data_IF_407100036579
#
_entry.id   IF_407100036579
#
_cell.length_a   1.000
_cell.length_b   1.000
_cell.length_c   1.000
_cell.angle_alpha   90.00
_cell.angle_beta   90.00
_cell.angle_gamma   90.00
#
_symmetry.space_group_name_H-M   'P 1'
#
loop_
_entity.id
_entity.type
_entity.pdbx_description
1 polymer ?
#
# COMPACT_ATOMS: atom_id res chain seq x y z
N UNK A 1 -4.21 -25.65 22.09
CA UNK A 1 -3.36 -25.37 20.91
C UNK A 1 -2.56 -24.23 21.13
N UNK A 2 -1.71 -23.77 20.95
CA UNK A 2 -1.16 -22.66 20.90
C UNK A 2 -0.54 -22.79 19.89
N UNK A 3 -1.15 -21.91 19.07
CA UNK A 3 -0.36 -21.55 18.08
C UNK A 3 0.95 -20.85 17.97
N UNK A 4 2.25 -21.07 17.87
CA UNK A 4 3.21 -20.52 17.82
C UNK A 4 3.08 -19.08 17.34
N UNK A 5 3.47 -18.35 18.10
CA UNK A 5 3.70 -16.91 17.66
C UNK A 5 5.32 -17.06 16.38
N UNK A 6 4.60 -17.22 15.38
CA UNK A 6 6.36 -17.52 14.25
C UNK A 6 6.54 -15.75 13.72
N UNK A 7 7.15 -15.53 15.10
CA UNK A 7 8.23 -14.11 14.94
C UNK A 7 8.84 -14.13 13.66
N UNK A 8 9.04 -13.56 12.70
CA UNK A 8 9.53 -13.37 11.77
C UNK A 8 11.14 -12.60 12.16
N UNK A 9 12.14 -13.11 11.78
CA UNK A 9 13.13 -12.47 12.44
C UNK A 9 14.70 -12.26 11.19
N UNK A 10 14.71 -11.44 10.46
CA UNK A 10 15.60 -10.72 9.03
C UNK A 10 17.35 -11.66 10.04
N UNK A 11 18.30 -12.51 9.36
CA UNK A 11 19.72 -12.77 9.56
C UNK A 11 20.18 -11.89 8.83
N UNK A 12 21.62 -11.00 9.41
CA UNK A 12 22.51 -10.45 8.54
C UNK A 12 23.84 -10.47 8.97
N UNK A 13 24.41 -11.03 7.73
CA UNK A 13 25.94 -11.05 8.49
C UNK A 13 26.89 -9.77 8.41
N UNK A 14 26.92 -9.33 9.25
CA UNK A 14 27.50 -7.89 10.09
C UNK A 14 28.81 -8.20 10.87
N UNK A 15 30.33 -7.78 10.10
CA UNK A 15 31.53 -7.38 11.34
C UNK A 15 31.37 -8.46 11.82
N UNK A 16 31.88 -9.81 10.68
CA UNK A 16 32.22 -11.40 11.46
C UNK A 16 30.72 -11.71 12.17
N UNK A 17 29.83 -10.83 12.66
CA UNK A 17 28.47 -11.63 13.61
C UNK A 17 27.60 -11.91 12.92
N UNK A 18 26.61 -12.24 13.29
CA UNK A 18 25.46 -12.70 12.54
C UNK A 18 24.05 -12.20 13.45
N UNK A 19 24.17 -10.97 13.62
CA UNK A 19 22.85 -10.24 14.24
C UNK A 19 21.72 -10.59 13.67
N UNK A 20 20.77 -10.09 15.06
CA UNK A 20 19.49 -11.01 13.92
C UNK A 20 18.21 -9.65 14.11
N UNK A 21 17.58 -9.29 13.50
CA UNK A 21 16.96 -8.09 13.17
C UNK A 21 15.37 -8.53 13.41
N UNK A 22 14.61 -8.16 14.46
CA UNK A 22 13.24 -7.83 13.88
C UNK A 22 12.67 -6.92 13.12
N UNK A 23 11.67 -7.14 12.34
CA UNK A 23 10.93 -6.11 10.67
C UNK A 23 11.34 -4.66 11.66
N UNK A 24 10.35 -4.75 13.11
CA UNK A 24 10.74 -3.17 13.59
C UNK A 24 12.04 -2.45 13.81
N UNK A 25 12.99 -3.44 14.08
CA UNK A 25 14.02 -2.63 14.86
C UNK A 25 14.85 -2.12 13.13
N UNK A 26 14.19 -2.86 11.82
CA UNK A 26 15.18 -2.65 10.53
C UNK A 26 14.09 -0.86 10.72
N UNK A 27 13.02 -1.18 10.54
CA UNK A 27 11.90 0.15 10.29
C UNK A 27 12.33 0.96 11.41
N UNK A 28 12.96 1.23 12.36
CA UNK A 28 13.49 2.38 13.12
C UNK A 28 14.70 2.63 12.68
N UNK A 29 15.63 1.88 11.76
CA UNK A 29 16.55 2.50 11.70
C UNK A 29 16.74 3.45 10.27
N UNK A 30 15.39 2.66 9.14
CA UNK A 30 15.01 3.99 8.43
C UNK A 30 14.35 4.99 8.61
N UNK A 31 14.17 4.89 9.69
CA UNK A 31 13.10 6.24 10.52
C UNK A 31 14.20 7.12 10.89
N UNK A 32 15.33 6.69 11.64
CA UNK A 32 16.44 7.29 12.17
C UNK A 32 17.49 7.96 11.06
N UNK A 33 17.57 7.27 10.08
CA UNK A 33 18.01 7.95 8.29
C UNK A 33 17.67 8.92 7.97
N UNK A 34 15.95 9.13 8.35
CA UNK A 34 15.19 10.28 7.52
C UNK A 34 15.35 11.40 8.66
N UNK A 35 15.07 10.84 10.25
CA UNK A 35 15.36 12.03 11.05
C UNK A 35 16.87 12.38 11.19
N UNK A 36 17.91 11.87 10.74
CA UNK A 36 19.50 12.68 10.21
C UNK A 36 19.16 13.52 8.98
N UNK A 37 18.54 12.73 8.18
CA UNK A 37 18.51 13.95 6.48
C UNK A 37 17.86 15.15 7.10
N UNK A 38 16.86 15.15 7.68
CA UNK A 38 16.08 16.32 8.35
C UNK A 38 16.66 17.14 9.18
N UNK A 39 17.13 16.65 10.10
CA UNK A 39 18.42 17.55 11.15
C UNK A 39 19.37 17.99 10.23
N UNK A 40 19.92 17.30 9.17
CA UNK A 40 21.05 17.92 8.48
C UNK A 40 20.82 18.67 7.53
N UNK A 41 19.27 19.10 7.39
CA UNK A 41 19.16 19.83 6.13
C UNK A 41 18.56 21.46 6.93
N UNK A 42 17.88 21.25 8.44
CA UNK A 42 17.31 21.98 9.06
C UNK A 42 18.23 22.77 9.93
N UNK A 43 19.20 21.74 10.11
CA UNK A 43 20.93 22.40 11.08
C UNK A 43 20.55 22.64 12.48
N UNK A 44 19.22 21.93 13.18
CA UNK A 44 18.27 21.54 14.53
C UNK A 44 18.34 20.21 14.44
N UNK A 45 18.00 20.31 15.94
CA UNK A 45 17.36 18.94 16.36
C UNK A 45 16.22 18.66 16.21
N UNK A 46 15.64 17.02 15.47
CA UNK A 46 14.21 17.18 14.94
C UNK A 46 13.42 16.71 16.20
N UNK A 47 12.57 17.09 17.00
CA UNK A 47 11.61 16.93 18.00
C UNK A 47 9.90 16.95 17.37
N UNK A 48 10.31 17.51 16.19
CA UNK A 48 8.42 18.12 15.39
C UNK A 48 8.84 18.44 14.26
N UNK A 49 8.14 18.20 13.30
CA UNK A 49 7.96 18.60 11.97
C UNK A 49 7.24 19.83 11.62
N UNK A 50 7.76 20.69 10.65
CA UNK A 50 7.36 22.25 9.86
C UNK A 50 7.05 22.41 8.73
N UNK A 51 5.86 22.94 8.52
CA UNK A 51 5.97 22.86 6.90
C UNK A 51 5.16 24.35 7.03
N UNK A 52 5.45 25.10 5.84
CA UNK A 52 4.74 26.12 5.39
C UNK A 52 3.66 25.76 4.27
N UNK A 53 2.20 26.26 4.82
CA UNK A 53 1.17 25.82 3.58
C UNK A 53 0.26 27.04 3.29
N UNK A 54 -0.17 26.89 2.11
CA UNK A 54 -1.00 27.36 1.08
C UNK A 54 -2.14 27.22 0.73
N UNK A 55 -3.48 27.60 1.01
CA UNK A 55 -4.63 26.88 0.48
C UNK A 55 -4.81 27.50 -0.70
N UNK A 56 -5.13 26.83 -2.28
CA UNK A 56 -6.04 27.07 -3.19
C UNK A 56 -7.52 27.44 -2.77
N UNK A 57 -8.26 28.53 -3.13
CA UNK A 57 -9.65 28.84 -2.83
C UNK A 57 -10.20 27.31 -3.23
N UNK A 58 -10.70 26.09 -2.38
CA UNK A 58 -12.03 25.48 -2.61
C UNK A 58 -13.33 25.97 -2.91
N UNK A 59 -14.29 25.82 -3.34
CA UNK A 59 -15.72 25.96 -3.22
C UNK A 59 -16.05 25.26 -2.19
N UNK A 60 -17.26 26.19 -1.74
CA UNK A 60 -17.97 25.21 -0.22
C UNK A 60 -18.60 24.24 -0.64
N UNK A 61 -18.75 23.41 -1.72
CA UNK A 61 -19.25 22.15 -2.00
C UNK A 61 -18.83 21.28 -1.52
N UNK A 62 -19.26 20.12 -0.86
CA UNK A 62 -19.08 18.92 -0.51
C UNK A 62 -18.06 18.21 -1.73
N UNK A 63 -17.04 17.36 -1.41
CA UNK A 63 -15.90 17.17 -2.88
C UNK A 63 -15.93 15.62 -2.28
N UNK A 64 -16.59 14.27 -2.92
CA UNK A 64 -15.49 13.27 -2.70
C UNK A 64 -14.87 13.11 -3.64
N UNK A 65 -13.83 12.35 -2.94
CA UNK A 65 -12.15 12.15 -3.69
C UNK A 65 -12.09 10.62 -2.88
N UNK A 66 -11.14 9.90 -4.15
CA UNK A 66 -11.12 8.57 -4.23
C UNK A 66 -9.71 8.73 -4.61
N UNK A 67 -8.69 8.40 -3.22
CA UNK A 67 -7.56 7.66 -3.33
C UNK A 67 -7.47 6.40 -3.43
N UNK A 68 -6.63 6.32 -4.48
CA UNK A 68 -5.75 4.76 -4.87
C UNK A 68 -4.33 4.82 -4.69
N UNK A 69 -3.86 4.35 -3.61
CA UNK A 69 -2.51 4.08 -3.23
C UNK A 69 -1.46 2.74 -3.89
N UNK A 70 -1.20 2.79 -4.74
CA UNK A 70 -0.12 1.18 -5.29
C UNK A 70 0.86 1.64 -5.20
N UNK A 71 1.37 0.96 -3.81
CA UNK A 71 2.87 0.90 -3.55
C UNK A 71 3.75 -0.02 -4.31
N UNK A 72 4.74 -0.39 -3.76
CA UNK A 72 6.06 -2.14 -4.08
C UNK A 72 5.07 -2.93 -3.51
N UNK A 73 4.90 -2.68 -2.80
CA UNK A 73 4.65 -4.15 -1.46
C UNK A 73 2.86 -4.21 -1.12
N UNK A 74 2.51 -2.82 -1.34
CA UNK A 74 0.44 -2.67 -0.99
C UNK A 74 0.01 -1.99 -1.79
N UNK A 75 -1.55 -2.26 -2.22
CA UNK A 75 -2.56 -1.64 -2.79
C UNK A 75 -4.05 -1.15 -2.06
N UNK A 76 -4.05 0.21 -1.80
CA UNK A 76 -5.09 0.61 -1.00
C UNK A 76 -5.70 1.81 -1.97
N UNK A 77 -7.59 1.78 -1.43
CA UNK A 77 -8.06 2.09 -1.86
C UNK A 77 -9.20 2.99 -0.82
N UNK A 78 -9.30 4.28 -0.70
CA UNK A 78 -9.72 5.20 0.34
C UNK A 78 -10.98 6.25 -0.66
N UNK A 79 -11.83 5.96 0.12
CA UNK A 79 -13.13 6.87 -0.21
C UNK A 79 -13.48 8.00 1.14
N UNK A 80 -12.97 8.98 0.60
CA UNK A 80 -13.09 10.46 1.05
C UNK A 80 -14.00 11.25 0.96
N UNK A 81 -14.85 12.32 2.22
CA UNK A 81 -15.30 13.51 1.97
C UNK A 81 -14.96 14.51 2.42
N UNK A 82 -15.09 15.43 1.68
CA UNK A 82 -14.45 16.80 2.14
C UNK A 82 -15.52 17.80 2.07
N UNK A 83 -15.36 18.22 3.45
CA UNK A 83 -16.45 19.03 3.47
C UNK A 83 -16.21 19.98 4.74
N UNK A 84 -16.10 21.78 3.85
CA UNK A 84 -15.19 22.77 4.76
C UNK A 84 -13.72 22.46 5.30
N UNK A 85 -13.77 21.84 6.40
CA UNK A 85 -12.43 21.67 7.20
C UNK A 85 -12.46 20.24 7.79
N UNK A 86 -13.25 19.38 7.50
CA UNK A 86 -13.42 18.20 7.98
C UNK A 86 -13.06 17.05 6.69
N UNK A 87 -12.16 16.53 7.25
CA UNK A 87 -11.66 15.11 6.04
C UNK A 87 -12.06 13.70 6.67
N UNK A 88 -13.12 12.90 6.46
CA UNK A 88 -13.98 12.18 6.59
C UNK A 88 -13.54 10.67 6.01
N UNK A 89 -12.77 9.71 6.00
CA UNK A 89 -13.04 8.60 6.05
C UNK A 89 -13.95 7.84 5.66
N UNK A 90 -15.13 7.10 4.52
CA UNK A 90 -16.30 6.76 4.17
C UNK A 90 -15.71 5.61 4.45
N UNK A 91 -15.05 4.97 3.52
CA UNK A 91 -14.31 3.32 3.50
C UNK A 91 -13.06 3.46 2.81
N UNK A 92 -12.18 2.11 3.32
CA UNK A 92 -11.02 1.86 3.08
C UNK A 92 -10.70 0.17 2.20
N UNK A 93 -10.20 -0.13 1.74
CA UNK A 93 -9.73 -1.12 1.44
C UNK A 93 -8.63 -1.61 0.75
N UNK A 94 -8.28 -2.86 1.75
CA UNK A 94 -6.76 -3.01 0.79
C UNK A 94 -6.17 -3.71 0.37
N UNK A 95 -4.92 -4.26 -0.18
CA UNK A 95 -4.11 -5.80 -0.57
C UNK A 95 -2.66 -5.60 -0.03
N UNK A 96 -2.53 -6.11 1.04
CA UNK A 96 -1.34 -6.05 1.89
C UNK A 96 -0.36 -7.21 0.94
N UNK A 97 -0.36 -7.79 -0.18
CA UNK A 97 0.21 -8.48 -0.87
C UNK A 97 0.04 -8.14 -1.94
N UNK A 98 -0.24 -6.99 -2.77
CA UNK A 98 -0.24 -6.58 -4.07
C UNK A 98 0.40 -5.61 -4.18
N UNK A 99 1.59 -5.67 -5.05
CA UNK A 99 2.21 -4.28 -5.25
C UNK A 99 2.97 -4.77 -6.69
N UNK A 100 4.19 -3.18 -6.47
CA UNK A 100 5.20 -2.87 -7.69
C UNK A 100 5.98 -4.26 -7.66
N UNK A 101 6.27 -4.77 -6.74
CA UNK A 101 7.23 -5.91 -6.96
C UNK A 101 6.61 -7.14 -7.31
N UNK A 102 5.12 -7.57 -7.25
CA UNK A 102 4.42 -8.62 -8.03
C UNK A 102 4.40 -8.63 -9.21
N UNK A 103 4.29 -7.40 -9.81
CA UNK A 103 4.67 -7.17 -11.32
C UNK A 103 5.87 -6.96 -11.64
N UNK A 104 7.29 -6.89 -11.06
CA UNK A 104 8.34 -6.91 -11.25
C UNK A 104 8.79 -8.66 -11.17
N UNK A 105 8.08 -9.28 -10.27
CA UNK A 105 8.46 -10.74 -10.24
C UNK A 105 7.62 -11.27 -11.62
N UNK A 106 6.35 -10.88 -12.16
CA UNK A 106 6.18 -11.41 -13.33
C UNK A 106 7.02 -10.90 -14.40
N UNK A 107 7.37 -10.02 -14.64
CA UNK A 107 8.26 -9.31 -15.20
C UNK A 107 9.95 -10.74 -15.45
N UNK A 108 10.24 -10.65 -14.21
CA UNK A 108 11.73 -11.56 -13.72
C UNK A 108 11.11 -13.38 -14.34
N UNK A 109 9.84 -13.65 -13.79
CA UNK A 109 9.02 -14.95 -14.00
C UNK A 109 9.22 -15.16 -16.32
N UNK A 110 8.31 -14.07 -16.68
CA UNK A 110 8.69 -13.97 -18.02
C UNK A 110 10.09 -14.05 -18.84
N UNK A 111 11.20 -13.43 -18.46
CA UNK A 111 12.68 -13.46 -18.59
C UNK A 111 13.25 -14.56 -18.61
N UNK A 112 12.83 -15.06 -16.95
CA UNK A 112 13.63 -16.60 -16.95
C UNK A 112 13.16 -17.74 -17.31
N UNK A 113 12.02 -17.41 -17.82
CA UNK A 113 11.33 -18.83 -18.88
C UNK A 113 11.60 -18.49 -20.37
N UNK A 114 12.37 -17.60 -20.92
CA UNK A 114 12.81 -17.01 -21.73
C UNK A 114 14.34 -17.34 -21.90
N UNK A 115 14.76 -17.07 -20.65
CA UNK A 115 16.55 -17.43 -20.70
C UNK A 115 16.19 -19.23 -21.06
N UNK A 116 15.49 -19.64 -20.13
CA UNK A 116 15.49 -21.34 -20.43
C UNK A 116 14.88 -21.83 -21.68
N UNK A 117 14.06 -21.02 -22.56
CA UNK A 117 13.74 -21.80 -23.65
C UNK A 117 14.84 -21.14 -24.52
N UNK A 118 15.49 -20.31 -24.52
CA UNK A 118 16.88 -19.62 -25.88
C UNK A 118 17.61 -20.62 -25.42
N UNK A 119 18.55 -20.94 -23.61
CA UNK A 119 19.64 -21.06 -23.92
C UNK A 119 19.68 -22.46 -22.78
N UNK A 120 18.62 -23.17 -22.49
CA UNK A 120 18.49 -24.29 -21.70
C UNK A 120 18.73 -24.35 -20.61
N UNK A 121 18.97 -22.93 -19.74
CA UNK A 121 19.91 -22.78 -18.26
C UNK A 121 18.89 -22.25 -17.64
N UNK A 122 18.73 -22.63 -16.48
CA UNK A 122 17.96 -22.26 -15.55
C UNK A 122 18.94 -20.97 -14.40
N UNK A 123 18.60 -19.78 -14.70
CA UNK A 123 19.00 -18.91 -13.91
C UNK A 123 18.41 -18.77 -12.07
N UNK A 124 17.93 -19.37 -11.89
CA UNK A 124 17.00 -19.13 -10.43
C UNK A 124 17.78 -19.45 -9.33
N UNK A 125 18.63 -20.46 -10.08
CA UNK A 125 20.04 -20.64 -8.50
C UNK A 125 20.93 -19.54 -8.56
N UNK A 126 21.35 -18.81 -9.91
CA UNK A 126 22.35 -17.60 -9.47
C UNK A 126 21.28 -16.89 -9.20
N UNK A 127 22.08 -16.46 -7.62
CA UNK A 127 21.34 -15.47 -6.81
C UNK A 127 21.78 -14.24 -7.24
N UNK A 128 23.16 -14.03 -7.87
CA UNK A 128 23.62 -12.83 -8.54
C UNK A 128 22.68 -12.51 -10.07
N UNK A 129 22.56 -13.58 -10.88
CA UNK A 129 22.07 -13.84 -12.07
C UNK A 129 20.92 -12.49 -11.74
N UNK A 130 20.11 -13.34 -10.87
CA UNK A 130 18.77 -13.00 -10.14
C UNK A 130 18.46 -11.69 -9.98
N UNK A 131 19.38 -10.92 -9.36
CA UNK A 131 19.07 -9.96 -8.75
C UNK A 131 19.57 -8.57 -9.29
N UNK A 132 20.23 -9.28 -10.83
CA UNK A 132 20.71 -8.40 -12.18
C UNK A 132 19.37 -8.32 -12.53
N UNK A 133 19.12 -9.60 -12.89
CA UNK A 133 17.52 -9.46 -13.64
C UNK A 133 16.56 -8.52 -12.87
N UNK A 134 16.43 -8.70 -11.77
CA UNK A 134 15.16 -8.60 -11.26
C UNK A 134 15.30 -6.24 -10.75
N UNK A 135 16.65 -6.17 -11.07
CA UNK A 135 17.07 -4.30 -11.41
C UNK A 135 17.11 -4.08 -12.28
N UNK A 136 17.28 -4.74 -13.22
CA UNK A 136 16.62 -4.72 -14.99
C UNK A 136 15.27 -4.49 -15.15
N UNK A 137 14.57 -5.39 -14.54
CA UNK A 137 13.30 -5.60 -14.91
C UNK A 137 12.38 -3.95 -14.13
N UNK A 138 12.60 -4.25 -12.67
CA UNK A 138 12.41 -2.53 -11.95
C UNK A 138 12.33 -1.72 -12.85
N UNK A 139 13.42 -1.54 -13.40
CA UNK A 139 13.97 -0.34 -14.66
C UNK A 139 13.04 -0.28 -15.92
N UNK A 140 12.96 -1.75 -16.46
CA UNK A 140 11.98 -1.65 -17.52
C UNK A 140 10.38 -1.20 -17.34
N UNK A 141 9.61 -1.64 -16.18
CA UNK A 141 8.89 -1.12 -15.62
C UNK A 141 8.09 0.16 -16.32
N UNK A 142 8.65 1.29 -15.20
CA UNK A 142 8.71 2.92 -15.74
C UNK A 142 8.96 3.00 -16.90
N UNK A 143 9.80 2.62 -17.63
CA UNK A 143 9.96 3.08 -19.30
C UNK A 143 9.16 2.42 -19.43
N UNK A 144 8.49 1.46 -19.41
CA UNK A 144 7.16 0.73 -20.51
C UNK A 144 6.05 2.01 -20.45
N UNK A 145 5.96 2.48 -19.33
CA UNK A 145 5.36 3.46 -19.39
C UNK A 145 5.11 5.07 -20.17
N UNK A 146 6.56 4.85 -20.56
CA UNK A 146 6.29 6.26 -22.15
C UNK A 146 6.83 5.51 -22.90
N UNK A 147 8.07 4.53 -23.24
CA UNK A 147 8.12 3.57 -24.77
C UNK A 147 7.35 2.44 -24.64
N UNK A 148 7.24 2.10 -26.27
CA UNK A 148 6.62 0.84 -26.49
C UNK A 148 7.00 -0.42 -26.31
N UNK A 149 8.32 -0.45 -26.19
CA UNK A 149 9.53 -1.53 -25.95
C UNK A 149 10.36 -1.21 -25.03
N UNK A 150 10.80 -2.10 -24.18
CA UNK A 150 12.04 -1.76 -23.16
C UNK A 150 13.11 -3.20 -23.44
N UNK A 151 14.16 -3.06 -23.43
CA UNK A 151 15.06 -4.05 -23.63
C UNK A 151 15.77 -4.30 -22.13
N UNK A 152 16.49 -5.69 -21.96
CA UNK A 152 16.49 -6.15 -21.04
C UNK A 152 17.62 -7.16 -20.59
N UNK A 153 18.88 -6.91 -20.44
CA UNK A 153 20.65 -6.62 -20.66
C UNK A 153 21.12 -7.93 -19.75
N UNK A 154 21.62 -9.03 -19.49
CA UNK A 154 22.51 -9.58 -18.29
C UNK A 154 23.96 -9.60 -19.20
N UNK A 155 24.80 -9.12 -18.71
CA UNK A 155 26.31 -9.42 -18.87
C UNK A 155 26.86 -9.63 -17.80
N UNK A 156 27.93 -10.37 -17.26
CA UNK A 156 27.39 -12.15 -17.74
C UNK A 156 26.49 -12.71 -16.93
N UNK A 157 25.47 -13.42 -17.83
CA UNK A 157 24.51 -14.43 -17.19
C UNK A 157 25.05 -15.58 -16.57
N UNK A 158 25.92 -16.48 -17.33
CA UNK A 158 26.24 -18.04 -16.56
C UNK A 158 27.87 -17.89 -17.99
N UNK A 159 28.41 -18.36 -17.36
CA UNK A 159 30.04 -18.90 -18.54
C UNK A 159 30.13 -18.34 -19.26
N UNK A 160 30.20 -16.65 -19.38
CA UNK A 160 29.84 -15.87 -20.83
C UNK A 160 29.12 -15.61 -21.33
N UNK A 161 27.98 -16.25 -21.43
CA UNK A 161 26.78 -15.96 -21.92
C UNK A 161 25.88 -14.83 -21.69
N UNK A 162 25.84 -13.59 -23.01
CA UNK A 162 25.01 -12.15 -22.50
C UNK A 162 23.63 -12.89 -22.62
N UNK A 163 22.64 -12.44 -21.94
CA UNK A 163 21.18 -12.27 -22.14
C UNK A 163 20.66 -11.00 -22.61
N UNK A 164 20.08 -11.20 -23.99
CA UNK A 164 19.73 -9.35 -24.49
C UNK A 164 17.95 -10.13 -24.64
N UNK A 165 17.30 -9.69 -24.20
CA UNK A 165 16.20 -9.55 -24.94
C UNK A 165 15.05 -8.68 -24.71
N UNK A 166 14.22 -8.52 -24.81
CA UNK A 166 12.74 -6.71 -25.08
C UNK A 166 11.45 -7.23 -24.68
N UNK A 167 10.93 -6.96 -24.19
CA UNK A 167 9.65 -6.83 -23.94
C UNK A 167 8.92 -5.48 -24.64
N UNK A 168 7.25 -5.60 -24.98
CA UNK A 168 6.70 -4.51 -25.62
C UNK A 168 5.31 -4.43 -24.31
N UNK A 169 4.66 -3.19 -24.10
CA UNK A 169 3.99 -2.52 -23.33
C UNK A 169 3.35 -3.85 -23.25
N UNK A 170 2.16 -3.93 -24.50
CA UNK A 170 0.91 -5.36 -25.28
C UNK A 170 1.11 -6.06 -23.94
N UNK A 171 2.66 -6.92 -24.31
CA UNK A 171 3.05 -7.79 -24.05
C UNK A 171 3.17 -7.65 -21.79
N UNK A 172 3.84 -7.16 -21.54
CA UNK A 172 3.40 -6.53 -19.97
C UNK A 172 2.22 -6.16 -19.54
N UNK A 173 1.82 -5.74 -20.19
CA UNK A 173 -0.10 -5.42 -20.48
C UNK A 173 -0.92 -6.83 -20.13
N UNK A 174 -0.58 -7.19 -20.80
CA UNK A 174 -1.43 -8.80 -21.07
C UNK A 174 -0.75 -9.91 -19.61
N UNK A 175 0.73 -9.86 -19.31
CA UNK A 175 0.81 -10.32 -18.17
C UNK A 175 0.38 -10.31 -16.77
N UNK A 176 0.19 -8.59 -16.63
CA UNK A 176 -0.57 -8.30 -14.91
C UNK A 176 -1.58 -7.58 -15.29
N UNK A 177 -2.65 -8.00 -16.21
CA UNK A 177 -3.64 -7.59 -16.27
C UNK A 177 -4.63 -7.87 -14.97
N UNK A 178 -4.30 -9.11 -14.48
CA UNK A 178 -4.96 -9.65 -13.24
C UNK A 178 -4.50 -8.85 -12.06
N UNK A 179 -3.23 -8.43 -12.22
CA UNK A 179 -3.26 -7.12 -11.04
C UNK A 179 -4.24 -5.62 -11.38
N UNK A 180 -4.36 -5.59 -12.19
CA UNK A 180 -4.93 -4.51 -12.44
C UNK A 180 -6.60 -4.41 -12.25
N UNK A 181 -6.95 -5.76 -12.29
CA UNK A 181 -8.12 -6.29 -12.00
C UNK A 181 -8.66 -6.34 -10.81
N UNK A 182 -7.55 -6.19 -10.33
CA UNK A 182 -7.31 -6.32 -8.68
C UNK A 182 -7.85 -4.97 -8.19
N UNK A 183 -7.39 -4.02 -8.70
CA UNK A 183 -7.28 -3.08 -8.34
C UNK A 183 -8.26 -2.19 -8.72
N UNK A 184 -8.93 -2.72 -9.47
CA UNK A 184 -10.64 -1.86 -10.41
C UNK A 184 -11.68 -2.83 -8.81
N UNK A 185 -11.66 -4.20 -8.44
CA UNK A 185 -11.97 -4.48 -7.56
C UNK A 185 -11.63 -3.84 -6.35
N UNK A 186 -10.72 -3.21 -5.52
CA UNK A 186 -11.05 -2.56 -4.45
C UNK A 186 -11.45 -1.07 -4.40
N UNK A 187 -11.43 -0.42 -5.76
CA UNK A 187 -11.87 0.22 -6.55
C UNK A 187 -13.46 0.44 -6.14
N UNK A 188 -14.09 -0.65 -6.73
CA UNK A 188 -15.77 -0.89 -6.33
C UNK A 188 -16.11 -1.61 -5.20
N UNK A 189 -15.31 -2.00 -4.34
CA UNK A 189 -15.52 -2.43 -2.76
C UNK A 189 -15.41 -1.07 -1.82
N UNK A 190 -14.70 -0.23 -2.32
CA UNK A 190 -14.74 1.13 -1.60
C UNK A 190 -15.93 1.94 -1.60
N UNK A 191 -16.48 1.56 -2.88
CA UNK A 191 -17.44 2.62 -3.32
C UNK A 191 -19.05 1.78 -3.14
N UNK A 192 -18.52 0.70 -2.96
CA UNK A 192 -20.10 -0.17 -2.27
C UNK A 192 -19.90 0.19 -0.70
N UNK A 193 -18.89 -0.02 -0.12
CA UNK A 193 -18.70 -0.11 1.43
C UNK A 193 -18.80 1.71 1.67
N UNK A 194 -18.83 2.94 1.14
CA UNK A 194 -19.24 4.32 1.43
C UNK A 194 -20.26 4.48 0.73
N UNK A 195 -21.02 3.42 0.26
CA UNK A 195 -22.76 3.62 -0.11
C UNK A 195 -22.31 5.03 -1.39
N UNK A 196 -21.69 4.70 -2.66
CA UNK A 196 -21.40 6.03 -3.22
C UNK A 196 -21.51 5.57 -4.59
N UNK A 197 -22.07 6.16 -5.61
CA UNK A 197 -21.71 5.82 -6.94
C UNK A 197 -20.82 6.50 -7.73
N UNK A 198 -20.50 5.64 -8.73
CA UNK A 198 -18.82 6.72 -9.72
C UNK A 198 -19.45 7.78 -10.31
N UNK A 199 -20.26 8.26 -10.34
CA UNK A 199 -21.15 9.52 -10.47
C UNK A 199 -20.62 10.81 -9.41
N UNK A 200 -20.64 10.19 -7.64
CA UNK A 200 -20.46 11.22 -6.82
C UNK A 200 -19.25 11.18 -7.19
N UNK A 201 -18.80 10.67 -7.10
CA UNK A 201 -16.70 11.10 -7.27
C UNK A 201 -16.68 12.49 -7.89
N UNK A 202 -15.77 13.21 -7.04
CA UNK A 202 -15.64 14.77 -7.54
C UNK A 202 -14.24 14.65 -7.76
N UNK A 203 -13.10 13.99 -7.36
CA UNK A 203 -11.74 13.64 -8.07
C UNK A 203 -11.52 12.46 -7.85
N UNK A 204 -9.79 11.44 -8.57
CA UNK A 204 -9.87 10.42 -8.20
C UNK A 204 -8.30 10.63 -7.51
N UNK A 205 -7.36 10.73 -6.91
CA UNK A 205 -6.13 10.89 -6.87
C UNK A 205 -5.39 9.79 -7.00
N UNK A 206 -4.02 9.37 -7.57
CA UNK A 206 -3.42 8.33 -7.97
C UNK A 206 -1.52 8.44 -7.42
N UNK A 207 -1.49 7.53 -6.37
CA UNK A 207 -0.61 7.81 -5.12
C UNK A 207 0.39 6.31 -5.60
N UNK A 208 1.58 6.54 -5.21
CA UNK A 208 2.38 5.22 -5.86
C UNK A 208 2.87 5.03 -7.16
N UNK A 209 3.98 4.58 -7.14
CA UNK A 209 4.39 4.44 -8.22
C UNK A 209 3.77 3.27 -9.93
N UNK A 210 3.09 2.35 -8.85
CA UNK A 210 2.59 1.53 -9.45
C UNK A 210 1.15 2.04 -10.16
N UNK A 211 0.62 3.16 -9.55
CA UNK A 211 -0.33 3.74 -10.24
C UNK A 211 0.00 4.46 -11.25
N UNK A 212 0.91 4.62 -11.21
CA UNK A 212 1.32 5.59 -12.88
C UNK A 212 1.58 5.02 -14.03
N UNK A 213 1.47 3.84 -13.96
CA UNK A 213 1.26 2.82 -14.89
C UNK A 213 0.39 3.53 -16.28
N UNK A 214 0.45 3.21 -17.29
CA UNK A 214 -0.47 3.85 -18.48
C UNK A 214 -1.74 2.91 -18.18
N UNK A 215 -1.54 1.81 -18.42
CA UNK A 215 -3.02 0.93 -18.20
C UNK A 215 -3.96 0.94 -17.05
N UNK A 216 -3.56 1.11 -16.05
CA UNK A 216 -4.28 1.51 -14.41
C UNK A 216 -4.53 2.47 -15.03
N UNK A 217 -3.89 3.67 -15.62
CA UNK A 217 -4.19 5.13 -15.09
C UNK A 217 -5.34 5.07 -16.71
N UNK A 218 -5.63 4.63 -17.66
CA UNK A 218 -6.76 3.78 -18.83
C UNK A 218 -7.70 3.28 -18.19
N UNK A 219 -7.42 2.07 -17.13
CA UNK A 219 -8.81 1.77 -16.60
C UNK A 219 -9.50 2.48 -15.97
N UNK A 220 -8.51 3.31 -14.84
CA UNK A 220 -9.63 4.17 -14.08
C UNK A 220 -10.35 5.25 -15.10
N UNK A 221 -9.71 5.84 -16.05
CA UNK A 221 -10.79 6.26 -16.97
C UNK A 221 -11.60 6.29 -17.29
N UNK A 222 -11.38 4.76 -17.92
CA UNK A 222 -12.70 4.03 -18.25
C UNK A 222 -13.79 3.78 -17.55
N UNK A 223 -13.12 3.45 -15.88
CA UNK A 223 -14.19 3.52 -15.06
C UNK A 223 -14.85 4.05 -14.65
N UNK A 224 -14.60 5.32 -14.66
CA UNK A 224 -15.02 6.64 -14.01
C UNK A 224 -15.30 7.53 -15.35
N UNK A 225 -16.09 6.60 -16.60
CA UNK A 225 -16.35 7.67 -17.68
C UNK A 225 -15.93 8.61 -18.67
N UNK A 226 -14.65 8.22 -18.59
CA UNK A 226 -13.58 9.29 -19.16
C UNK A 226 -12.78 10.29 -17.92
N UNK A 227 -13.22 10.43 -16.81
CA UNK A 227 -12.44 11.38 -16.07
C UNK A 227 -10.92 10.98 -15.87
N UNK A 228 -9.95 11.91 -16.22
CA UNK A 228 -9.39 11.89 -15.76
C UNK A 228 -8.28 11.72 -14.36
N UNK A 229 -7.33 10.85 -13.89
CA UNK A 229 -6.46 10.97 -12.01
C UNK A 229 -6.11 12.15 -12.34
N UNK A 230 -6.13 12.63 -10.78
CA UNK A 230 -5.55 14.06 -10.67
C UNK A 230 -3.94 14.05 -11.24
N UNK A 231 -3.34 15.36 -11.92
CA UNK A 231 -1.82 15.20 -11.84
C UNK A 231 -1.36 16.15 -11.09
N UNK A 232 -1.69 17.26 -10.47
CA UNK A 232 -1.39 18.41 -9.62
C UNK A 232 -0.31 18.06 -8.48
N UNK A 233 0.00 16.80 -8.09
CA UNK A 233 0.91 16.27 -7.23
C UNK A 233 1.93 15.24 -7.56
N UNK A 234 2.79 15.43 -7.34
CA UNK A 234 4.01 14.48 -7.21
C UNK A 234 3.26 12.88 -6.36
N UNK A 235 3.18 11.93 -7.00
CA UNK A 235 2.39 10.88 -6.43
C UNK A 235 3.61 10.33 -5.31
N UNK A 236 4.90 10.32 -5.34
CA UNK A 236 5.54 9.59 -4.67
C UNK A 236 6.18 10.47 -3.42
N UNK A 237 5.42 11.85 -3.48
CA UNK A 237 5.81 12.75 -2.65
C UNK A 237 4.29 12.99 -1.53
N UNK A 238 3.29 13.01 -2.11
CA UNK A 238 1.83 13.40 -1.75
C UNK A 238 1.64 12.24 -0.40
N UNK A 239 2.22 11.48 0.14
CA UNK A 239 1.74 10.74 1.51
C UNK A 239 2.81 11.54 2.42
N UNK A 240 4.16 11.57 2.23
CA UNK A 240 5.43 12.32 2.97
C UNK A 240 4.81 14.00 3.39
N UNK A 241 4.26 14.71 2.53
CA UNK A 241 3.39 16.17 2.29
C UNK A 241 2.30 15.84 3.51
N UNK A 242 1.11 15.04 2.85
CA UNK A 242 0.44 15.36 3.95
C UNK A 242 0.63 14.73 5.57
N UNK A 243 1.55 13.94 6.08
CA UNK A 243 2.40 13.53 7.17
C UNK A 243 3.22 14.83 7.66
N UNK A 244 3.58 15.60 6.68
CA UNK A 244 4.39 16.87 7.38
C UNK A 244 2.94 17.77 7.91
N UNK A 245 2.27 17.94 7.11
CA UNK A 245 0.80 18.84 7.59
C UNK A 245 0.33 18.58 8.52
N UNK A 246 -0.11 16.89 8.59
CA UNK A 246 -0.78 16.75 9.84
C UNK A 246 0.81 17.00 11.38
N UNK A 247 1.57 16.28 10.86
CA UNK A 247 2.86 16.75 12.15
C UNK A 247 2.73 17.85 12.61
N UNK A 248 2.90 19.40 11.63
CA UNK A 248 2.63 20.71 11.97
C UNK A 248 1.43 20.99 12.59
N UNK A 249 0.22 20.31 12.32
CA UNK A 249 -1.23 20.68 13.26
C UNK A 249 -0.64 20.03 14.68
N UNK A 250 -0.24 19.04 14.80
CA UNK A 250 -0.59 18.39 15.85
C UNK A 250 0.80 19.13 16.89
N UNK A 251 1.61 19.90 16.66
CA UNK A 251 2.55 20.34 16.78
C UNK A 251 2.22 21.74 17.45
N UNK A 252 0.86 22.54 16.84
CA UNK A 252 0.52 23.57 18.00
C UNK A 252 1.20 25.05 17.31
N UNK A 253 1.90 24.81 16.16
CA UNK A 253 2.26 25.89 15.48
C UNK A 253 1.56 26.67 14.81
N UNK A 254 1.48 28.21 15.09
CA UNK A 254 0.06 28.94 14.25
C UNK A 254 0.28 28.13 12.91
N UNK A 255 -0.17 27.47 12.45
CA UNK A 255 -0.76 27.40 10.91
C UNK A 255 -1.85 27.94 10.16
N UNK A 256 -1.73 29.12 10.80
CA UNK A 256 -3.31 30.28 10.16
C UNK A 256 -4.40 29.08 10.14
N UNK A 257 -5.21 29.05 8.65
CA UNK A 257 -6.13 28.76 8.52
C UNK A 257 -6.09 27.03 8.40
N UNK A 258 -4.79 25.85 8.42
CA UNK A 258 -4.04 24.94 8.59
C UNK A 258 -4.74 24.11 9.76
N UNK A 259 -4.96 24.90 10.94
CA UNK A 259 -4.72 24.63 12.68
C UNK A 259 -6.81 24.21 12.70
N UNK A 260 -7.44 24.46 11.58
CA UNK A 260 -8.92 23.98 12.08
C UNK A 260 -9.12 22.31 11.22
N UNK A 261 -8.19 21.66 10.55
CA UNK A 261 -8.46 20.95 9.93
C UNK A 261 -8.92 19.75 10.78
N UNK A 262 -10.08 18.85 10.69
CA UNK A 262 -10.56 17.97 11.08
C UNK A 262 -10.32 16.96 10.57
N UNK A 263 -9.81 15.31 11.17
CA UNK A 263 -9.50 14.09 10.17
C UNK A 263 -10.55 13.24 11.06
N UNK A 264 -11.09 12.18 10.47
CA UNK A 264 -12.02 11.52 10.74
C UNK A 264 -11.64 9.96 10.13
N UNK A 265 -10.75 9.54 10.65
CA UNK A 265 -10.18 8.09 10.13
C UNK A 265 -11.14 6.81 10.61
N UNK A 266 -11.03 5.88 9.87
CA UNK A 266 -12.19 4.73 10.16
C UNK A 266 -11.25 3.02 10.46
N UNK A 267 -11.96 2.14 11.32
CA UNK A 267 -11.72 0.93 11.12
C UNK A 267 -11.05 0.03 10.02
N UNK A 268 -10.23 -0.40 9.73
CA UNK A 268 -10.21 -1.08 7.91
C UNK A 268 -10.94 -2.40 8.00
N UNK A 269 -10.43 -3.01 8.76
CA UNK A 269 -10.90 -4.35 9.20
C UNK A 269 -11.80 -4.66 10.30
N UNK A 270 -13.11 -5.36 10.09
CA UNK A 270 -13.81 -5.25 11.62
C UNK A 270 -13.41 -6.46 12.81
N UNK A 271 -13.22 -5.82 13.77
CA UNK A 271 -12.64 -6.53 15.41
C UNK A 271 -13.61 -7.47 15.77
N UNK A 272 -13.44 -8.62 16.75
CA UNK A 272 -14.08 -9.07 16.55
C UNK A 272 -13.76 -10.40 17.42
N UNK A 273 -14.59 -11.62 18.28
CA UNK A 273 -13.90 -12.43 19.01
C UNK A 273 -14.45 -13.40 18.78
N UNK A 274 -13.99 -14.79 18.91
CA UNK A 274 -14.17 -15.72 18.64
C UNK A 274 -15.66 -16.26 19.63
N UNK A 275 -16.61 -17.11 19.23
CA UNK A 275 -17.15 -17.21 19.83
C UNK A 275 -18.13 -18.79 19.89
N UNK A 276 -18.55 -19.94 20.66
CA UNK A 276 -18.82 -20.83 20.53
C UNK A 276 -18.78 -21.49 18.77
N UNK A 277 -18.11 -22.71 18.49
CA UNK A 277 -18.16 -23.67 17.18
C UNK A 277 -17.80 -22.65 16.30
N UNK A 278 -16.40 -22.02 16.76
CA UNK A 278 -15.03 -21.34 15.79
C UNK A 278 -15.61 -20.14 15.34
N UNK A 279 -16.74 -19.68 15.58
CA UNK A 279 -17.51 -18.25 14.49
C UNK A 279 -17.25 -16.96 15.02
N UNK A 280 -16.51 -15.97 14.46
CA UNK A 280 -16.21 -14.63 14.85
C UNK A 280 -17.68 -13.85 15.30
N UNK A 281 -17.51 -13.50 16.20
CA UNK A 281 -18.60 -12.12 16.71
C UNK A 281 -18.10 -10.74 16.34
N UNK A 282 -18.44 -10.33 15.20
CA UNK A 282 -17.83 -8.86 15.09
C UNK A 282 -18.75 -7.63 16.17
N UNK A 283 -17.60 -7.17 16.91
CA UNK A 283 -18.01 -6.29 17.84
C UNK A 283 -17.70 -4.48 17.10
N UNK A 284 -16.60 -4.52 16.70
CA UNK A 284 -16.65 -3.04 15.84
C UNK A 284 -16.48 -3.37 14.68
N UNK A 285 -17.25 -3.24 13.31
CA UNK A 285 -17.31 -3.42 12.10
C UNK A 285 -16.37 -2.36 11.71
N UNK A 286 -15.54 -3.08 10.07
CA UNK A 286 -15.00 -2.38 9.35
C UNK A 286 -15.64 -0.99 9.27
N UNK A 287 -14.90 0.26 8.83
CA UNK A 287 -15.59 1.43 8.52
C UNK A 287 -16.23 1.90 9.43
N UNK A 288 -15.98 1.49 10.76
CA UNK A 288 -16.36 2.56 11.76
C UNK A 288 -15.45 3.51 12.51
N UNK A 289 -15.73 4.70 12.55
CA UNK A 289 -14.91 5.98 12.75
C UNK A 289 -14.37 5.54 14.26
N UNK A 290 -12.74 5.48 14.40
CA UNK A 290 -12.09 5.38 15.51
C UNK A 290 -12.15 6.07 16.47
N UNK A 291 -11.68 6.03 17.54
CA UNK A 291 -12.28 5.96 19.10
C UNK A 291 -13.56 5.97 19.16
N UNK A 292 -13.85 4.49 18.80
CA UNK A 292 -15.31 4.18 18.99
C UNK A 292 -15.15 2.59 20.25
N UNK A 293 -16.47 2.49 21.13
CA UNK A 293 -16.40 1.47 22.21
C UNK A 293 -17.67 0.96 21.84
N UNK A 294 -17.35 -0.58 21.79
CA UNK A 294 -18.39 -1.41 21.10
C UNK A 294 -18.41 -2.37 22.88
N UNK A 295 -19.59 -3.18 23.13
CA UNK A 295 -19.63 -3.53 24.40
C UNK A 295 -21.05 -4.83 24.22
N UNK A 296 -20.51 -5.82 24.20
CA UNK A 296 -21.80 -7.28 24.41
C UNK A 296 -21.35 -7.96 25.36
N UNK A 297 -22.46 -8.39 25.64
CA UNK A 297 -22.27 -10.09 26.96
C UNK A 297 -22.51 -11.10 26.46
N UNK A 298 -21.68 -11.64 26.77
CA UNK A 298 -21.41 -13.19 27.05
C UNK A 298 -21.47 -14.33 27.98
N UNK A 299 -22.12 -15.42 27.74
CA UNK A 299 -22.12 -16.52 28.96
C UNK A 299 -21.36 -17.44 28.89
N UNK A 300 -21.09 -17.92 29.57
CA UNK A 300 -20.27 -19.30 29.66
C UNK A 300 -21.00 -20.34 28.95
N UNK A 301 -20.77 -21.25 28.29
CA UNK A 301 -21.31 -22.41 27.21
C UNK A 301 -20.99 -23.34 27.58
N UNK A 302 -20.47 -23.88 29.26
CA UNK A 302 -20.40 -25.05 29.62
C UNK A 302 -21.01 -24.89 31.30
N UNK A 303 -21.66 -25.59 31.35
CA UNK A 303 -22.28 -26.32 33.12
C UNK A 303 -20.50 -25.58 33.97
N UNK A 304 -20.88 -24.98 35.14
CA UNK A 304 -19.61 -24.71 35.82
C UNK A 304 -18.44 -24.49 35.39
N UNK A 305 -18.19 -23.35 34.11
CA UNK A 305 -17.48 -23.15 33.53
C UNK A 305 -16.35 -21.90 34.62
N UNK A 306 -15.32 -22.07 35.25
CA UNK A 306 -14.91 -21.06 35.90
C UNK A 306 -14.21 -20.52 35.34
N UNK A 307 -13.51 -20.25 33.67
CA UNK A 307 -12.38 -19.74 32.88
C UNK A 307 -13.27 -19.20 31.41
N UNK A 308 -12.93 -18.34 31.07
CA UNK A 308 -13.47 -17.72 29.67
C UNK A 308 -12.32 -17.10 28.75
N UNK A 309 -11.63 -17.48 27.71
CA UNK A 309 -10.88 -17.48 27.08
C UNK A 309 -11.16 -16.37 26.31
N UNK A 310 -10.74 -15.04 25.87
CA UNK A 310 -11.20 -14.31 24.82
C UNK A 310 -10.47 -14.42 23.87
N UNK A 311 -10.51 -14.62 22.69
CA UNK A 311 -9.72 -14.43 21.89
C UNK A 311 -10.35 -13.23 20.57
N UNK A 312 -9.33 -12.72 20.12
CA UNK A 312 -9.90 -11.09 19.50
C UNK A 312 -8.90 -11.36 18.14
N UNK A 313 -9.95 -11.28 16.68
CA UNK A 313 -9.65 -11.49 15.74
C UNK A 313 -9.82 -10.22 15.12
N UNK A 314 -9.53 -9.94 13.91
CA UNK A 314 -9.60 -8.75 12.90
C UNK A 314 -9.26 -9.54 11.65
N UNK A 315 -10.49 -9.02 11.10
CA UNK A 315 -10.97 -9.79 9.44
C UNK A 315 -12.78 -9.74 9.04
N UNK A 316 -12.88 -10.15 7.42
CA UNK A 316 -13.96 -10.13 7.35
C UNK A 316 -14.88 -11.40 7.00
N UNK A 317 -14.05 -12.83 7.37
CA UNK A 317 -14.52 -14.12 7.24
C UNK A 317 -15.21 -14.42 8.63
N UNK A 318 -16.37 -14.77 8.50
CA UNK A 318 -17.51 -16.00 9.56
C UNK A 318 -16.92 -16.97 10.56
N UNK A 319 -15.65 -17.83 9.77
CA UNK A 319 -15.13 -18.55 10.13
C UNK A 319 -13.47 -18.52 10.14
N UNK A 320 -12.96 -19.04 11.00
CA UNK A 320 -11.19 -19.09 11.23
C UNK A 320 -11.12 -19.87 9.81
N UNK A 321 -10.18 -19.35 9.29
CA UNK A 321 -8.79 -20.00 8.57
C UNK A 321 -7.58 -20.30 9.54
#
# INVERSE_FOLDING_TARGET
>A
VCEKKINYVCKIVYRFDDPRFFPEEISSMVLQYLRKVSESYLGCTVSSVHTDWTRRKVEPQRRNVLSLNWGSGHCDASLLSLEDEVFEVNATAGDNHLGGEDIDNTLIAFFVDECKKRYKLDITQNKRAMRRLRIQCEHAKPMLSSVTRANVELDPLHESVDFVSSITRTKFEELCMHYFHVCLTLISKVLRDGEMSKSDISDVVSIGGSAQILKVRQLIREYFNGKEPCKTMNPDETVAYGAAVQAAILSGEEMGKAGDILLLDVAPLSLGIETTLGVMTKLIRRNKTIHCKATEIFTTYIYHQCNSLIQVYEGESIHKR
#
